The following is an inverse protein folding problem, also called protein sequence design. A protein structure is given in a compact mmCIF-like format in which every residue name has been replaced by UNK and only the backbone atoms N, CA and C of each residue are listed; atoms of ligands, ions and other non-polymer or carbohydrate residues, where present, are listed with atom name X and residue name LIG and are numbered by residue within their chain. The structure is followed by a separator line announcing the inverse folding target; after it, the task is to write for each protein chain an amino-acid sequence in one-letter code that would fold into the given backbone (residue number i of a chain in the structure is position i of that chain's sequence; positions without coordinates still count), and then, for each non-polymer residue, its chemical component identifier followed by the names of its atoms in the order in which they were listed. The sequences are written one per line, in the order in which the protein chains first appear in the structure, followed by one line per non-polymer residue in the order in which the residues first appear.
data_IF_019660700195
#
_entry.id   IF_019660700195
#
_cell.length_a   1.000
_cell.length_b   1.000
_cell.length_c   1.000
_cell.angle_alpha   90.00
_cell.angle_beta   90.00
_cell.angle_gamma   90.00
#
_symmetry.space_group_name_H-M   'P 1'
#
loop_
_entity.id
_entity.type
_entity.pdbx_description
1 polymer ?
#
# COMPACT_ATOMS: atom_id res chain seq x y z
N UNK A 1 30.67 -3.00 -45.03
CA UNK A 1 30.81 -2.96 -43.66
C UNK A 1 29.95 -2.41 -42.66
N UNK A 2 29.37 -3.15 -42.71
CA UNK A 2 27.87 -2.33 -41.80
C UNK A 2 28.13 -2.85 -39.96
N UNK A 3 28.08 -1.76 -39.53
CA UNK A 3 28.16 -1.22 -37.96
C UNK A 3 27.30 -1.62 -37.27
N UNK A 4 26.40 -2.81 -37.01
CA UNK A 4 25.40 -2.84 -36.04
C UNK A 4 25.54 -2.24 -34.97
N UNK A 5 25.54 -1.06 -34.61
CA UNK A 5 25.29 -0.50 -33.58
C UNK A 5 24.18 -1.05 -32.62
N UNK A 6 24.32 -2.35 -32.02
CA UNK A 6 23.36 -2.67 -30.97
C UNK A 6 23.14 -1.56 -29.65
N UNK A 7 21.67 -1.29 -29.99
CA UNK A 7 20.71 -0.10 -29.03
C UNK A 7 20.44 -1.60 -28.13
N UNK A 8 21.49 -1.19 -26.92
CA UNK A 8 21.48 -1.79 -25.47
C UNK A 8 19.82 -0.97 -24.94
N UNK A 9 18.54 -2.24 -24.69
CA UNK A 9 17.72 -1.78 -24.34
C UNK A 9 18.23 -1.55 -22.93
N UNK A 10 17.23 -0.31 -22.15
CA UNK A 10 17.09 0.41 -20.59
C UNK A 10 16.95 -0.91 -20.01
N UNK A 11 16.30 -2.04 -19.94
CA UNK A 11 16.38 -3.41 -19.50
C UNK A 11 18.01 -3.95 -19.27
N UNK A 12 18.46 -4.22 -20.25
CA UNK A 12 19.82 -4.68 -20.12
C UNK A 12 20.67 -3.51 -19.54
N UNK A 13 20.60 -2.49 -19.59
CA UNK A 13 21.29 -1.68 -18.90
C UNK A 13 21.14 -1.89 -17.18
N UNK A 14 20.23 -1.82 -16.89
CA UNK A 14 19.63 -1.93 -15.18
C UNK A 14 19.98 -3.17 -15.04
N UNK A 15 20.44 -4.38 -15.67
CA UNK A 15 20.67 -5.57 -15.21
C UNK A 15 22.01 -5.70 -15.10
N UNK A 16 22.59 -4.76 -16.30
CA UNK A 16 24.65 -5.11 -15.94
C UNK A 16 24.86 -3.60 -14.99
N UNK A 17 24.36 -2.85 -14.61
CA UNK A 17 24.55 -1.78 -13.07
C UNK A 17 24.27 -2.53 -12.02
N UNK A 18 23.27 -3.17 -11.94
CA UNK A 18 22.77 -4.03 -10.89
C UNK A 18 24.19 -5.14 -10.72
N UNK A 19 24.32 -5.99 -12.08
CA UNK A 19 25.84 -7.28 -11.69
C UNK A 19 26.94 -6.70 -11.51
N UNK A 20 27.35 -4.86 -12.30
CA UNK A 20 28.36 -4.60 -12.43
C UNK A 20 28.95 -3.64 -10.71
N UNK A 21 28.27 -3.66 -10.01
CA UNK A 21 28.07 -3.11 -8.39
C UNK A 21 28.26 -4.17 -7.58
N UNK A 22 27.84 -5.83 -7.79
CA UNK A 22 28.05 -6.94 -6.92
C UNK A 22 29.50 -7.12 -7.23
N UNK A 23 30.63 -6.52 -8.13
CA UNK A 23 31.49 -7.07 -8.33
C UNK A 23 33.37 -5.97 -7.38
N UNK A 24 32.26 -5.29 -7.48
CA UNK A 24 33.16 -4.14 -6.44
C UNK A 24 33.42 -3.88 -5.08
N UNK A 25 33.92 -5.28 -4.42
CA UNK A 25 33.93 -5.13 -2.64
C UNK A 25 34.82 -3.72 -2.26
N UNK A 26 33.70 -2.99 -2.55
CA UNK A 26 34.13 -1.41 -1.70
C UNK A 26 33.73 -1.75 -0.09
N UNK A 27 34.22 -1.65 1.16
CA UNK A 27 34.36 -1.28 1.87
C UNK A 27 33.70 -0.16 2.44
N UNK A 28 32.38 0.29 2.01
CA UNK A 28 32.09 1.45 2.43
C UNK A 28 31.53 1.61 3.97
N UNK A 29 32.44 1.99 4.62
CA UNK A 29 32.48 2.68 6.09
C UNK A 29 31.30 3.65 6.32
N UNK A 30 29.62 3.14 5.89
CA UNK A 30 28.61 3.83 6.41
C UNK A 30 28.55 3.95 8.17
N UNK A 31 28.39 5.71 7.71
CA UNK A 31 27.77 6.12 9.26
C UNK A 31 27.21 5.47 10.01
N UNK A 32 27.16 5.37 11.25
CA UNK A 32 25.74 4.37 12.10
C UNK A 32 25.19 5.42 11.67
N UNK A 33 24.30 5.61 11.56
CA UNK A 33 22.56 6.42 11.76
C UNK A 33 22.25 5.81 12.86
N UNK A 34 22.43 6.62 14.02
CA UNK A 34 21.77 6.32 15.27
C UNK A 34 20.41 6.09 15.05
N UNK A 35 20.09 4.74 15.76
CA UNK A 35 18.17 4.58 15.22
C UNK A 35 17.82 5.57 16.43
N UNK A 36 16.45 6.28 15.47
CA UNK A 36 15.51 7.33 16.17
C UNK A 36 15.38 6.14 16.67
N UNK A 37 15.30 6.61 18.10
CA UNK A 37 14.84 5.83 19.71
C UNK A 37 13.50 6.10 19.65
N UNK A 38 12.60 5.28 18.74
CA UNK A 38 10.96 5.99 19.14
C UNK A 38 10.82 4.64 20.48
N UNK A 39 11.38 5.58 21.31
CA UNK A 39 11.11 5.06 23.16
C UNK A 39 9.56 5.08 23.27
N UNK A 40 8.49 6.03 22.53
CA UNK A 40 7.59 6.25 22.72
C UNK A 40 6.36 4.69 22.52
N UNK A 41 6.10 4.66 23.70
CA UNK A 41 4.58 3.24 23.63
C UNK A 41 3.84 3.92 23.02
N UNK A 42 3.48 3.14 21.39
CA UNK A 42 2.16 3.27 20.97
C UNK A 42 1.18 3.38 21.30
N UNK A 43 0.48 3.73 21.61
CA UNK A 43 -0.78 3.35 22.26
C UNK A 43 -1.84 2.64 21.74
N UNK A 44 -2.48 2.07 21.98
CA UNK A 44 -3.40 1.23 21.46
C UNK A 44 -4.44 2.40 20.66
N UNK A 45 -5.29 2.23 20.28
CA UNK A 45 -6.52 3.30 19.40
C UNK A 45 -7.27 2.75 20.20
N UNK A 46 -7.61 3.96 21.21
CA UNK A 46 -9.10 4.05 22.00
C UNK A 46 -10.13 3.42 20.80
N UNK A 47 -10.83 2.80 21.28
CA UNK A 47 -11.97 2.12 20.44
C UNK A 47 -13.33 3.38 20.19
N UNK A 48 -13.09 4.32 19.65
CA UNK A 48 -14.48 5.39 20.12
C UNK A 48 -15.27 5.03 19.14
N UNK A 49 -16.68 5.86 19.51
CA UNK A 49 -18.00 4.99 18.87
C UNK A 49 -18.04 4.95 17.71
N UNK A 50 -17.35 5.34 16.73
CA UNK A 50 -17.54 5.51 15.31
C UNK A 50 -15.88 4.65 14.57
N UNK A 51 -15.86 4.11 13.19
CA UNK A 51 -14.91 4.18 12.23
C UNK A 51 -14.08 5.20 12.16
N UNK A 52 -15.02 6.12 11.72
CA UNK A 52 -14.34 7.84 11.60
C UNK A 52 -13.85 8.22 12.76
N UNK A 53 -14.40 8.26 13.64
CA UNK A 53 -13.82 9.13 14.77
C UNK A 53 -12.06 8.31 15.41
N UNK A 54 -12.64 6.89 14.89
CA UNK A 54 -11.23 5.92 15.67
C UNK A 54 -10.18 6.33 15.18
N UNK A 55 -9.83 6.76 13.65
CA UNK A 55 -9.19 6.78 12.86
C UNK A 55 -8.82 8.33 12.17
N UNK A 56 -9.64 9.33 12.53
CA UNK A 56 -9.51 10.57 12.14
C UNK A 56 -8.56 11.12 12.46
N UNK A 57 -7.74 11.96 11.19
CA UNK A 57 -6.12 12.73 11.44
C UNK A 57 -5.10 12.17 12.01
N UNK A 58 -5.33 10.22 11.41
CA UNK A 58 -4.11 9.75 11.35
C UNK A 58 -3.38 9.71 10.10
N UNK A 59 -2.19 9.99 10.51
CA UNK A 59 -1.16 9.88 9.59
C UNK A 59 0.02 8.98 9.77
N UNK A 60 0.17 8.30 8.52
CA UNK A 60 1.34 6.71 9.02
C UNK A 60 2.41 7.39 7.92
N UNK A 61 3.75 7.27 8.09
CA UNK A 61 4.99 7.37 7.21
C UNK A 61 5.82 6.72 7.28
N UNK A 62 6.64 5.76 6.11
CA UNK A 62 6.92 4.45 6.03
C UNK A 62 7.98 5.04 5.11
N UNK A 63 9.32 4.22 5.19
CA UNK A 63 10.50 4.59 4.47
C UNK A 63 10.39 3.19 4.04
N UNK A 64 10.72 2.89 2.53
CA UNK A 64 10.62 2.11 1.42
C UNK A 64 12.02 2.24 1.51
N UNK A 65 12.66 0.66 0.66
CA UNK A 65 13.74 0.16 0.71
C UNK A 65 13.71 -1.36 0.11
N UNK A 66 14.88 -2.01 -0.52
CA UNK A 66 14.99 -2.76 -1.42
C UNK A 66 16.69 -3.61 -1.45
N UNK A 67 16.66 -4.93 -1.56
CA UNK A 67 18.20 -5.02 -1.98
C UNK A 67 18.87 -4.57 -0.57
N UNK A 68 20.02 -3.67 -1.44
CA UNK A 68 21.40 -2.87 -0.81
C UNK A 68 20.75 -1.41 -0.89
N UNK A 69 19.49 -0.80 -0.92
CA UNK A 69 18.55 0.35 -1.31
C UNK A 69 17.93 0.70 -0.34
N UNK A 70 18.54 0.71 1.66
CA UNK A 70 17.64 1.13 2.50
C UNK A 70 17.22 2.36 2.32
N UNK A 71 16.92 3.15 1.75
CA UNK A 71 16.00 4.07 1.39
C UNK A 71 15.59 4.83 -0.32
N UNK A 72 15.23 3.55 -0.80
CA UNK A 72 14.81 3.72 -2.06
C UNK A 72 13.59 4.54 -2.24
N UNK A 73 12.57 4.93 -1.71
CA UNK A 73 11.08 5.85 -1.42
C UNK A 73 10.57 6.16 -0.06
N UNK A 74 9.41 6.67 -0.32
CA UNK A 74 8.70 7.20 1.12
C UNK A 74 7.15 6.91 0.61
N UNK A 75 6.78 6.62 1.22
CA UNK A 75 5.10 6.32 1.22
C UNK A 75 4.49 7.21 2.83
N UNK A 76 3.58 7.80 2.70
CA UNK A 76 2.69 8.35 3.54
C UNK A 76 1.11 7.52 3.09
N UNK A 77 0.58 6.72 4.37
CA UNK A 77 -0.95 6.76 4.43
C UNK A 77 -2.03 7.69 5.58
N UNK A 78 -3.06 8.34 4.75
CA UNK A 78 -3.75 9.44 5.82
C UNK A 78 -5.21 9.45 5.76
N UNK A 79 -5.48 9.73 7.03
CA UNK A 79 -7.30 9.85 7.18
C UNK A 79 -7.46 10.91 7.29
N UNK A 80 -8.15 11.50 6.39
CA UNK A 80 -8.52 13.05 6.93
C UNK A 80 -10.48 12.84 7.21
N UNK A 81 -11.28 13.50 7.90
CA UNK A 81 -12.50 13.82 7.76
C UNK A 81 -12.39 15.35 6.48
N UNK A 82 -13.67 15.12 5.79
CA UNK A 82 -14.66 16.28 4.86
C UNK A 82 -15.49 16.47 5.81
N UNK A 83 -15.52 18.14 5.24
CA UNK A 83 -16.64 19.14 5.33
C UNK A 83 -18.15 18.92 5.48
N UNK A 84 -17.89 17.61 4.88
CA UNK A 84 -19.77 16.94 4.94
C UNK A 84 -19.51 15.58 6.29
N UNK A 85 -20.33 15.30 7.38
CA UNK A 85 -20.12 14.33 8.34
C UNK A 85 -20.40 13.15 7.82
N UNK A 86 -19.62 12.61 8.71
CA UNK A 86 -19.17 10.75 8.05
C UNK A 86 -19.11 10.89 6.60
N UNK A 87 -18.10 11.59 6.07
CA UNK A 87 -17.11 11.70 5.14
C UNK A 87 -16.11 11.81 5.65
N UNK A 88 -14.94 10.92 4.77
CA UNK A 88 -13.89 11.03 5.11
C UNK A 88 -12.88 10.55 3.77
N UNK A 89 -11.29 11.31 3.80
CA UNK A 89 -10.43 10.85 2.41
C UNK A 89 -9.60 10.29 3.40
N UNK A 90 -8.87 8.97 2.74
CA UNK A 90 -7.62 7.83 2.59
C UNK A 90 -7.22 8.06 1.60
N UNK A 91 -6.13 8.56 1.94
CA UNK A 91 -4.99 8.77 0.73
C UNK A 91 -3.29 7.52 1.89
N UNK A 92 -3.37 6.90 0.53
CA UNK A 92 -1.34 6.72 0.18
C UNK A 92 -0.83 7.00 -1.18
N UNK A 93 -0.11 7.47 -0.62
CA UNK A 93 1.14 8.33 -1.25
C UNK A 93 2.46 7.59 -1.39
N UNK A 94 2.86 7.43 -2.65
CA UNK A 94 4.74 7.06 -2.44
C UNK A 94 5.38 7.61 -3.76
N UNK A 95 6.65 7.73 -3.21
CA UNK A 95 7.30 8.67 -4.72
C UNK A 95 8.45 7.89 -4.30
N UNK A 96 9.85 7.38 -5.42
CA UNK A 96 10.59 7.35 -5.31
C UNK A 96 11.90 8.20 -5.22
N UNK A 97 13.06 8.12 -4.69
CA UNK A 97 14.43 9.05 -4.05
C UNK A 97 15.16 8.17 -4.99
N UNK A 98 16.60 9.14 -4.33
CA UNK A 98 17.93 8.85 -4.66
C UNK A 98 18.17 8.41 -6.43
N UNK A 99 19.29 7.66 -6.32
CA UNK A 99 19.54 6.82 -7.27
C UNK A 99 18.29 6.14 -7.94
N UNK A 100 17.35 5.23 -7.19
CA UNK A 100 15.98 4.88 -7.65
C UNK A 100 14.74 5.80 -8.18
N UNK A 101 15.05 6.82 -7.82
CA UNK A 101 14.19 7.98 -8.10
C UNK A 101 14.30 7.95 -9.63
N UNK A 102 15.82 8.56 -10.11
CA UNK A 102 16.45 8.55 -11.68
C UNK A 102 16.11 6.99 -12.32
N UNK A 103 16.01 6.23 -11.85
CA UNK A 103 16.14 4.63 -12.71
C UNK A 103 14.57 4.74 -12.90
N UNK A 104 13.48 5.12 -12.00
CA UNK A 104 12.38 4.83 -12.43
C UNK A 104 11.35 6.27 -12.95
N UNK A 105 12.44 7.62 -13.36
CA UNK A 105 12.22 8.35 -13.75
C UNK A 105 11.21 9.52 -12.69
N UNK A 106 11.43 9.29 -11.41
CA UNK A 106 10.64 10.49 -10.30
C UNK A 106 9.35 9.42 -10.25
N UNK A 107 9.04 8.38 -10.01
CA UNK A 107 7.63 7.78 -10.65
C UNK A 107 7.58 8.26 -8.90
N UNK A 108 5.58 8.85 -9.04
CA UNK A 108 5.41 8.92 -7.86
C UNK A 108 3.87 8.00 -8.32
N UNK A 109 3.09 7.95 -6.88
CA UNK A 109 1.79 6.92 -6.76
C UNK A 109 0.80 7.72 -6.05
N UNK A 110 0.14 8.03 -6.08
CA UNK A 110 -1.15 8.43 -5.37
C UNK A 110 -2.64 7.79 -5.12
N UNK A 111 -2.72 7.29 -4.01
CA UNK A 111 -4.35 7.03 -4.18
C UNK A 111 -5.36 7.60 -2.97
N UNK A 112 -6.69 7.97 -3.55
CA UNK A 112 -7.46 8.65 -2.26
C UNK A 112 -8.63 8.07 -2.61
N UNK A 113 -9.44 7.57 -1.58
CA UNK A 113 -10.80 6.97 -1.38
C UNK A 113 -11.04 7.92 -0.99
N UNK A 114 -12.73 8.26 -1.08
CA UNK A 114 -13.59 8.94 -0.63
C UNK A 114 -14.47 8.24 -0.24
N UNK A 115 -14.48 8.41 0.95
CA UNK A 115 -14.91 7.26 2.05
C UNK A 115 -16.51 7.82 2.92
N UNK A 116 -17.52 6.88 2.79
CA UNK A 116 -18.49 7.21 3.48
C UNK A 116 -18.97 6.43 4.93
N UNK A 117 -19.32 6.66 6.34
CA UNK A 117 -19.88 5.87 7.50
C UNK A 117 -21.13 5.38 6.76
N UNK A 118 -21.21 4.09 7.42
CA UNK A 118 -22.62 3.17 7.23
C UNK A 118 -23.27 3.58 8.11
N UNK A 119 -24.44 3.68 7.87
CA UNK A 119 -25.52 3.90 9.31
C UNK A 119 -25.23 3.74 10.82
N UNK A 120 -24.16 2.52 11.10
CA UNK A 120 -23.94 1.60 12.24
C UNK A 120 -22.55 2.26 12.60
N UNK A 121 -21.95 3.17 11.98
CA UNK A 121 -20.55 3.78 11.98
C UNK A 121 -19.15 2.47 12.44
N UNK A 122 -20.08 1.71 11.93
CA UNK A 122 -19.01 0.53 11.58
C UNK A 122 -18.39 0.16 10.77
N UNK A 123 -18.41 0.91 9.43
CA UNK A 123 -17.88 0.31 8.46
C UNK A 123 -17.57 1.83 7.06
N UNK A 124 -16.57 1.79 7.20
CA UNK A 124 -15.91 2.67 5.95
C UNK A 124 -16.56 2.26 4.24
N UNK A 125 -17.58 2.48 3.39
CA UNK A 125 -18.00 2.25 2.12
C UNK A 125 -17.24 3.72 0.93
N UNK A 126 -16.77 3.00 -0.01
CA UNK A 126 -15.68 3.53 -0.81
C UNK A 126 -16.90 4.11 -1.67
N UNK A 127 -17.26 5.29 -2.01
CA UNK A 127 -17.99 6.03 -2.77
C UNK A 127 -17.01 6.22 -4.65
N UNK A 128 -15.72 6.58 -4.20
CA UNK A 128 -14.97 7.29 -5.00
C UNK A 128 -13.68 6.38 -4.96
N UNK A 129 -12.76 6.36 -5.98
CA UNK A 129 -11.39 5.81 -5.47
C UNK A 129 -10.71 6.67 -6.97
N UNK A 130 -9.49 7.57 -6.28
CA UNK A 130 -8.99 7.97 -7.28
C UNK A 130 -7.19 7.52 -7.55
N UNK A 131 -6.61 6.92 -8.84
CA UNK A 131 -5.58 6.42 -8.75
C UNK A 131 -4.80 7.53 -9.48
N UNK A 132 -3.81 8.07 -9.17
CA UNK A 132 -2.76 8.61 -10.27
C UNK A 132 -1.35 8.38 -9.92
N UNK A 133 -1.03 8.37 -11.35
CA UNK A 133 0.59 7.78 -11.35
C UNK A 133 1.38 8.67 -12.46
N UNK A 134 2.49 9.22 -11.56
CA UNK A 134 3.76 9.89 -12.66
C UNK A 134 4.50 9.04 -12.85
N UNK A 135 5.01 9.34 -13.77
CA UNK A 135 6.66 8.31 -14.26
C UNK A 135 7.19 9.50 -14.98
N UNK A 136 7.97 10.26 -14.90
CA UNK A 136 8.46 11.69 -15.58
C UNK A 136 7.28 12.38 -15.96
N UNK A 137 7.28 12.62 -17.48
CA UNK A 137 6.30 13.17 -17.85
C UNK A 137 5.14 12.05 -18.36
N UNK A 138 4.91 11.23 -18.52
CA UNK A 138 4.22 10.29 -18.43
C UNK A 138 2.84 10.80 -16.98
N UNK A 139 1.54 10.98 -17.03
CA UNK A 139 0.49 11.26 -16.00
C UNK A 139 -0.47 10.58 -16.62
N UNK A 140 -1.56 9.52 -15.64
CA UNK A 140 -2.37 8.54 -15.86
C UNK A 140 -3.05 8.99 -14.56
N UNK A 141 -4.59 9.16 -15.02
CA UNK A 141 -5.49 9.17 -13.80
C UNK A 141 -6.27 8.15 -14.42
N UNK A 142 -6.62 7.70 -13.34
CA UNK A 142 -7.75 6.50 -13.41
C UNK A 142 -8.91 6.75 -12.03
N UNK A 143 -10.13 7.41 -12.51
CA UNK A 143 -11.06 7.79 -11.49
C UNK A 143 -12.18 6.34 -11.50
N UNK A 144 -12.49 5.63 -10.30
CA UNK A 144 -13.31 5.51 -10.11
C UNK A 144 -14.54 5.69 -9.44
N UNK A 145 -16.28 6.03 -9.82
CA UNK A 145 -17.32 6.19 -9.17
C UNK A 145 -17.91 5.18 -8.62
N UNK A 146 -18.57 5.07 -7.91
CA UNK A 146 -19.20 3.80 -7.33
C UNK A 146 -20.40 4.19 -6.83
N UNK A 147 -22.17 4.45 -7.59
CA UNK A 147 -23.23 4.64 -7.52
C UNK A 147 -23.69 3.30 -7.29
N UNK A 148 -24.07 3.39 -5.84
CA UNK A 148 -24.82 1.78 -4.98
C UNK A 148 -25.99 1.76 -5.24
N UNK A 149 -26.87 3.25 -5.46
CA UNK A 149 -28.14 2.76 -5.34
C UNK A 149 -28.82 2.41 -6.37
N UNK A 150 -27.87 3.06 -8.03
CA UNK A 150 -28.43 2.43 -9.48
C UNK A 150 -27.55 1.26 -9.55
N UNK A 151 -27.01 0.94 -8.72
CA UNK A 151 -25.91 -0.47 -9.21
C UNK A 151 -24.70 -0.42 -10.53
N UNK A 152 -24.52 1.13 -10.40
CA UNK A 152 -23.24 1.68 -11.46
C UNK A 152 -22.22 1.84 -11.00
N UNK A 153 -20.97 1.45 -11.40
CA UNK A 153 -19.48 1.81 -11.57
C UNK A 153 -19.28 2.34 -12.72
N UNK A 154 -18.72 3.48 -12.40
CA UNK A 154 -18.21 4.83 -13.52
C UNK A 154 -16.72 4.33 -13.61
N UNK A 155 -16.04 4.01 -15.00
CA UNK A 155 -14.41 4.22 -14.75
C UNK A 155 -14.00 5.54 -15.74
N UNK A 156 -13.33 6.25 -15.58
CA UNK A 156 -12.52 7.62 -16.02
C UNK A 156 -11.54 7.23 -16.33
N UNK A 157 -10.48 7.18 -17.25
CA UNK A 157 -9.13 7.25 -17.42
C UNK A 157 -8.89 8.15 -18.43
N UNK A 158 -7.70 8.83 -17.82
CA UNK A 158 -6.83 10.43 -18.21
C UNK A 158 -6.05 9.50 -18.76
N UNK A 159 -5.11 9.92 -19.37
CA UNK A 159 -3.77 9.58 -19.84
C UNK A 159 -2.95 11.09 -21.18
N UNK A 160 -2.57 12.19 -20.26
CA UNK A 160 -2.28 13.23 -21.49
C UNK A 160 -3.48 14.17 -21.86
N UNK A 161 -3.78 14.12 -23.33
CA UNK A 161 -4.68 14.96 -23.61
C UNK A 161 -6.15 13.45 -23.91
N UNK A 162 -5.89 12.33 -23.66
CA UNK A 162 -6.91 11.23 -24.25
C UNK A 162 -7.61 11.34 -22.31
N UNK A 163 -8.72 10.73 -22.95
CA UNK A 163 -9.77 10.86 -22.34
C UNK A 163 -10.31 9.30 -22.31
N UNK A 164 -11.24 8.62 -21.59
CA UNK A 164 -12.21 7.12 -21.84
C UNK A 164 -12.87 6.65 -20.51
N UNK A 165 -14.24 6.85 -20.90
CA UNK A 165 -15.07 6.47 -19.74
C UNK A 165 -15.94 5.21 -19.96
N UNK A 166 -15.75 4.63 -19.05
CA UNK A 166 -16.37 3.02 -19.18
C UNK A 166 -17.70 3.02 -17.96
N UNK A 167 -18.83 2.42 -18.36
CA UNK A 167 -19.58 1.84 -17.31
C UNK A 167 -19.84 0.53 -16.62
N UNK A 168 -20.03 0.17 -16.03
CA UNK A 168 -19.93 -1.50 -15.45
C UNK A 168 -20.86 -1.58 -14.26
N UNK A 169 -21.74 -2.84 -14.15
CA UNK A 169 -22.63 -2.68 -12.96
C UNK A 169 -22.37 -2.98 -11.67
N UNK A 170 -23.05 -3.39 -10.91
CA UNK A 170 -22.58 -3.62 -9.42
C UNK A 170 -23.17 -4.89 -9.36
N UNK A 171 -22.83 -6.03 -9.28
CA UNK A 171 -23.81 -7.30 -8.55
C UNK A 171 -24.01 -6.61 -7.42
N UNK A 172 -25.42 -7.37 -7.19
CA UNK A 172 -26.79 -7.01 -6.07
C UNK A 172 -25.99 -7.55 -4.85
N UNK A 173 -26.23 -6.93 -3.84
CA UNK A 173 -25.83 -6.61 -2.34
C UNK A 173 -24.07 -6.42 -2.01
N UNK A 174 -23.10 -6.32 -3.67
CA UNK A 174 -21.86 -6.25 -3.41
C UNK A 174 -21.44 -4.76 -3.38
N UNK A 175 -20.68 -4.36 -2.48
CA UNK A 175 -19.79 -3.20 -1.89
C UNK A 175 -18.49 -3.53 -1.75
N UNK A 176 -17.94 -2.79 -3.23
CA UNK A 176 -16.29 -3.13 -3.09
C UNK A 176 -15.59 -2.12 -2.33
N UNK A 177 -14.89 -2.72 -1.67
CA UNK A 177 -13.40 -1.94 -0.50
C UNK A 177 -12.63 -2.00 -1.68
N UNK A 178 -11.98 -0.85 -2.08
CA UNK A 178 -10.23 -0.63 -2.25
C UNK A 178 -9.58 -0.92 -1.53
N UNK A 179 -8.23 -1.14 -1.84
CA UNK A 179 -7.09 -1.65 -0.32
C UNK A 179 -7.13 -0.68 0.92
N UNK A 180 -7.37 0.89 0.77
CA UNK A 180 -7.24 1.41 1.65
C UNK A 180 -8.54 1.71 2.28
N UNK A 181 -10.03 1.33 1.89
CA UNK A 181 -10.87 0.86 2.85
C UNK A 181 -11.20 -0.44 3.37
N UNK A 182 -10.20 -1.12 2.59
CA UNK A 182 -10.06 -2.42 3.26
C UNK A 182 -9.37 -2.43 4.56
N UNK A 183 -7.83 -1.68 4.52
CA UNK A 183 -7.00 -1.60 5.49
C UNK A 183 -7.89 -0.85 6.73
N UNK A 184 -8.69 0.30 6.57
CA UNK A 184 -9.47 0.62 8.35
C UNK A 184 -10.28 -0.13 8.56
N UNK A 185 -11.11 -0.79 7.14
CA UNK A 185 -12.49 -1.09 7.97
C UNK A 185 -11.42 -2.91 8.63
N UNK A 186 -10.42 -3.68 7.85
CA UNK A 186 -10.06 -4.53 9.16
C UNK A 186 -9.59 -4.00 9.89
N UNK A 187 -8.92 -2.96 9.86
CA UNK A 187 -8.18 -2.43 11.24
C UNK A 187 -9.35 -2.01 12.54
N UNK A 188 -10.40 -1.60 12.17
CA UNK A 188 -11.49 -1.82 12.78
C UNK A 188 -12.22 -3.28 13.51
N UNK A 189 -11.94 -3.74 12.86
CA UNK A 189 -12.97 -4.80 12.87
C UNK A 189 -14.28 -5.38 12.28
N UNK A 190 -14.22 -4.44 11.32
CA UNK A 190 -15.55 -4.53 10.68
C UNK A 190 -15.63 -5.90 9.36
N UNK A 191 -14.84 -6.68 9.68
CA UNK A 191 -15.26 -8.04 8.79
C UNK A 191 -15.49 -9.00 10.15
N UNK A 192 -15.21 -8.79 11.10
CA UNK A 192 -15.06 -9.21 12.65
C UNK A 192 -13.57 -9.39 13.36
N UNK A 193 -13.84 -9.97 14.62
CA UNK A 193 -12.24 -10.19 15.42
C UNK A 193 -11.25 -10.46 14.27
N UNK A 194 -10.08 -9.57 14.53
CA UNK A 194 -9.03 -10.28 14.19
C UNK A 194 -8.36 -10.98 14.80
N UNK A 195 -8.03 -12.59 14.56
CA UNK A 195 -7.73 -13.74 15.15
C UNK A 195 -6.70 -14.37 14.41
N UNK A 196 -5.53 -14.85 15.29
CA UNK A 196 -4.84 -15.75 14.40
C UNK A 196 -5.34 -17.17 13.59
N UNK A 197 -4.71 -17.23 12.31
CA UNK A 197 -5.42 -18.06 11.63
C UNK A 197 -6.88 -18.01 11.00
N UNK A 198 -7.07 -16.74 11.03
CA UNK A 198 -8.20 -16.67 10.65
C UNK A 198 -8.01 -15.64 9.10
N UNK A 199 -9.13 -15.91 8.09
CA UNK A 199 -8.66 -15.68 6.72
C UNK A 199 -10.13 -14.63 6.51
N UNK A 200 -10.40 -13.86 5.73
CA UNK A 200 -10.85 -13.19 5.04
C UNK A 200 -11.18 -12.81 3.09
N UNK A 201 -12.30 -12.60 2.96
CA UNK A 201 -12.44 -12.72 1.54
C UNK A 201 -13.13 -11.47 1.20
N UNK A 202 -13.03 -10.31 0.65
CA UNK A 202 -13.32 -9.09 0.51
C UNK A 202 -13.24 -8.49 -1.11
N UNK A 203 -14.95 -8.19 -1.21
CA UNK A 203 -15.06 -7.41 -2.50
C UNK A 203 -14.38 -6.69 -2.67
N UNK A 204 -13.70 -6.35 -3.92
CA UNK A 204 -12.99 -5.29 -4.29
C UNK A 204 -13.16 -5.10 -5.70
N UNK A 205 -12.88 -3.54 -6.24
CA UNK A 205 -13.05 -2.58 -7.66
C UNK A 205 -12.15 -4.12 -8.28
N UNK A 206 -13.21 -4.77 -9.22
CA UNK A 206 -12.31 -5.53 -10.06
C UNK A 206 -11.03 -4.86 -11.27
N UNK A 207 -9.99 -5.83 -10.54
CA UNK A 207 -8.75 -5.63 -11.78
C UNK A 207 -9.09 -6.61 -12.82
N UNK A 208 -7.61 -6.54 -13.55
CA UNK A 208 -7.89 -7.59 -14.73
C UNK A 208 -8.03 -9.49 -14.02
N UNK A 209 -7.36 -9.55 -13.11
CA UNK A 209 -7.37 -10.86 -12.98
C UNK A 209 -8.19 -11.24 -11.17
N UNK A 210 -8.21 -10.35 -10.83
CA UNK A 210 -8.78 -10.32 -9.17
C UNK A 210 -9.83 -9.59 -9.09
N UNK A 211 -10.83 -10.34 -8.01
CA UNK A 211 -11.87 -9.69 -7.63
C UNK A 211 -11.83 -9.45 -6.52
N UNK A 212 -10.82 -10.15 -5.49
CA UNK A 212 -11.23 -10.08 -4.13
C UNK A 212 -10.07 -9.36 -3.34
N UNK A 213 -10.06 -9.09 -2.45
CA UNK A 213 -9.12 -9.16 -1.28
C UNK A 213 -8.99 -9.89 -0.65
N UNK A 214 -7.77 -10.58 -0.71
CA UNK A 214 -7.21 -11.95 0.71
C UNK A 214 -6.79 -11.57 1.46
N UNK A 215 -7.37 -11.18 2.90
CA UNK A 215 -6.54 -11.45 3.85
C UNK A 215 -5.88 -12.71 4.85
N UNK A 216 -5.04 -12.71 5.78
CA UNK A 216 -4.68 -14.13 6.37
C UNK A 216 -4.44 -13.53 7.20
N UNK A 217 -4.32 -14.19 8.58
CA UNK A 217 -4.10 -13.61 9.73
C UNK A 217 -3.22 -15.08 10.32
N UNK A 218 -1.97 -14.96 9.75
CA UNK A 218 -1.34 -16.25 10.56
C UNK A 218 -1.14 -16.66 11.59
N UNK A 219 -1.13 -18.31 11.76
CA UNK A 219 -1.27 -18.64 13.00
C UNK A 219 -0.23 -18.16 14.31
N UNK A 220 -0.31 -18.00 15.16
CA UNK A 220 0.36 -17.43 16.60
C UNK A 220 1.92 -18.53 16.40
N UNK A 221 2.07 -19.79 16.33
CA UNK A 221 3.12 -20.28 16.07
C UNK A 221 3.74 -19.64 15.05
N UNK A 222 3.57 -19.13 13.92
CA UNK A 222 4.06 -18.97 12.71
C UNK A 222 3.98 -17.60 12.70
N UNK A 223 3.45 -16.40 13.34
CA UNK A 223 3.64 -15.29 13.73
C UNK A 223 5.37 -15.28 14.95
N UNK A 224 5.27 -16.23 15.77
CA UNK A 224 6.22 -16.04 16.42
C UNK A 224 8.02 -16.86 15.82
N UNK A 225 7.53 -17.66 15.43
CA UNK A 225 9.12 -17.96 14.16
C UNK A 225 9.31 -17.07 13.19
N UNK A 226 8.43 -16.54 12.42
CA UNK A 226 8.92 -15.66 11.77
C UNK A 226 9.19 -14.03 12.35
N UNK A 227 8.77 -13.53 13.24
CA UNK A 227 9.23 -12.62 13.78
C UNK A 227 11.07 -12.51 14.12
N UNK A 228 10.89 -13.92 15.00
CA UNK A 228 12.53 -13.53 15.72
C UNK A 228 13.49 -13.16 15.12
N UNK A 229 13.88 -13.03 13.82
CA UNK A 229 14.25 -12.18 12.11
C UNK A 229 14.53 -10.80 12.42
N UNK A 230 12.91 -10.01 13.16
CA UNK A 230 12.83 -8.56 12.92
C UNK A 230 13.42 -8.22 14.32
N UNK A 231 13.67 -6.94 13.69
CA UNK A 231 14.49 -5.66 15.11
C UNK A 231 13.33 -5.03 15.97
N UNK A 232 12.02 -5.39 14.86
CA UNK A 232 10.68 -5.48 15.96
C UNK A 232 10.20 -6.01 16.73
N UNK A 233 10.79 -7.16 16.72
CA UNK A 233 10.16 -8.26 16.81
C UNK A 233 9.28 -8.06 18.25
N UNK A 234 9.42 -7.24 19.47
CA UNK A 234 8.90 -7.32 20.72
C UNK A 234 8.13 -6.64 20.44
N UNK A 235 7.81 -5.71 19.19
CA UNK A 235 6.51 -4.46 19.09
C UNK A 235 5.33 -5.30 18.35
N UNK A 236 5.40 -6.39 17.50
CA UNK A 236 4.67 -7.15 17.02
C UNK A 236 4.09 -8.51 17.29
N UNK A 237 2.38 -8.41 17.18
CA UNK A 237 1.44 -9.50 17.53
C UNK A 237 1.11 -10.31 16.32
N UNK A 238 1.01 -9.37 15.24
CA UNK A 238 0.39 -10.29 13.77
C UNK A 238 0.84 -10.22 12.88
N UNK A 239 1.35 -11.18 12.08
CA UNK A 239 1.83 -11.38 10.60
C UNK A 239 0.32 -11.61 9.91
N UNK A 240 -0.38 -10.53 9.33
CA UNK A 240 -0.81 -10.43 7.85
C UNK A 240 -0.52 -10.90 6.69
N UNK A 241 -1.01 -11.66 5.76
CA UNK A 241 -0.70 -11.89 4.11
C UNK A 241 -1.79 -11.40 3.86
N UNK A 242 -1.74 -10.66 2.78
CA UNK A 242 -2.24 -9.62 1.97
C UNK A 242 -2.15 -9.86 0.53
N UNK A 243 -3.26 -10.02 -0.57
CA UNK A 243 -3.05 -10.63 -1.45
C UNK A 243 -4.14 -9.60 -2.34
N UNK A 244 -3.42 -8.34 -3.03
CA UNK A 244 -4.81 -7.52 -3.89
C UNK A 244 -4.36 -7.75 -5.54
N UNK A 245 -4.88 -6.76 -6.10
CA UNK A 245 -4.23 -6.77 -7.66
C UNK A 245 -2.85 -6.87 -7.86
N UNK A 246 -2.23 -7.55 -8.24
CA UNK A 246 -0.98 -7.25 -8.86
C UNK A 246 -0.51 -5.70 -9.71
N UNK A 247 -1.37 -4.98 -10.15
CA UNK A 247 -1.14 -4.21 -11.34
C UNK A 247 -1.37 -3.04 -9.80
N UNK A 248 -1.31 -3.01 -8.88
CA UNK A 248 -1.92 -1.56 -7.59
C UNK A 248 -0.39 -1.83 -7.33
N UNK A 249 0.58 -2.96 -6.98
CA UNK A 249 1.93 -2.61 -6.69
C UNK A 249 2.90 -3.08 -7.54
N UNK A 250 2.33 -3.39 -8.71
CA UNK A 250 3.47 -3.99 -9.64
C UNK A 250 4.21 -5.21 -9.50
N UNK A 251 3.35 -5.68 -8.97
CA UNK A 251 4.12 -6.94 -8.54
C UNK A 251 3.59 -8.30 -9.56
N UNK A 252 4.35 -9.44 -9.32
CA UNK A 252 4.21 -10.21 -9.97
C UNK A 252 2.49 -11.21 -9.36
N UNK A 253 2.34 -11.29 -8.35
CA UNK A 253 1.01 -12.08 -7.51
C UNK A 253 0.17 -10.89 -6.47
N UNK A 254 1.04 -10.23 -6.31
CA UNK A 254 -0.03 -8.71 -5.53
C UNK A 254 0.17 -9.44 -4.03
N UNK A 255 1.14 -9.85 -3.64
CA UNK A 255 1.43 -10.27 -2.45
C UNK A 255 2.14 -9.40 -1.79
N UNK A 256 1.57 -9.34 0.15
CA UNK A 256 2.03 -8.03 0.75
C UNK A 256 1.90 -9.17 2.56
N UNK A 257 3.59 -8.98 3.16
CA UNK A 257 3.31 -9.51 4.37
C UNK A 257 3.11 -8.07 5.32
N UNK A 258 2.20 -8.07 6.06
CA UNK A 258 2.69 -7.22 6.75
C UNK A 258 2.67 -7.78 8.51
N UNK A 259 3.27 -6.81 8.93
CA UNK A 259 3.62 -6.85 10.73
C UNK A 259 3.22 -6.06 11.95
N UNK A 260 1.83 -6.56 12.40
CA UNK A 260 0.97 -5.35 12.87
C UNK A 260 1.11 -5.59 14.51
N UNK A 261 1.32 -4.53 15.43
CA UNK A 261 0.73 -4.71 16.85
C UNK A 261 -0.13 -4.98 17.43
N UNK A 262 -0.87 -5.17 18.83
CA UNK A 262 -1.73 -5.40 19.09
C UNK A 262 -2.73 -4.72 18.36
N UNK A 263 -2.65 -3.52 18.51
CA UNK A 263 -3.73 -2.76 17.99
C UNK A 263 -3.57 -2.31 16.91
N UNK A 264 -2.96 -3.30 15.99
CA UNK A 264 -3.34 -3.38 14.41
C UNK A 264 -2.78 -2.16 13.65
N UNK A 265 -1.51 -1.32 14.33
CA UNK A 265 -1.14 -0.69 13.84
C UNK A 265 0.36 -1.32 12.81
N UNK A 266 0.53 -1.17 11.40
CA UNK A 266 1.52 -1.76 10.57
C UNK A 266 2.44 -0.87 11.25
N UNK A 267 3.64 -1.57 11.27
CA UNK A 267 4.83 -1.13 11.62
C UNK A 267 6.02 -1.76 10.73
N UNK A 268 5.83 -2.65 9.82
CA UNK A 268 6.53 -3.42 8.88
C UNK A 268 5.76 -4.17 7.54
N UNK A 269 6.16 -4.04 6.87
CA UNK A 269 5.51 -4.45 5.43
C UNK A 269 6.41 -5.02 4.33
N UNK A 270 6.17 -6.22 3.69
CA UNK A 270 7.11 -6.37 2.32
C UNK A 270 6.14 -6.85 1.18
N UNK A 271 6.31 -6.14 0.45
CA UNK A 271 5.73 -6.25 -1.08
C UNK A 271 6.57 -7.51 -1.76
N UNK A 272 6.30 -8.67 -2.20
CA UNK A 272 6.19 -9.43 -2.60
C UNK A 272 6.70 -9.05 -3.99
N UNK A 273 7.62 -9.93 -4.63
CA UNK A 273 8.02 -9.92 -6.28
C UNK A 273 7.54 -8.52 -6.83
N UNK A 274 7.69 -7.74 -6.06
CA UNK A 274 7.58 -6.30 -7.32
C UNK A 274 8.80 -6.07 -8.46
N UNK A 275 7.89 -6.04 -9.30
CA UNK A 275 8.99 -5.81 -10.75
C UNK A 275 10.26 -5.23 -10.89
N UNK A 276 10.73 -5.97 -11.45
CA UNK A 276 12.83 -4.87 -11.35
C UNK A 276 13.04 -4.67 -9.63
N UNK A 277 12.52 -4.77 -8.93
CA UNK A 277 13.20 -4.63 -7.29
C UNK A 277 13.13 -5.87 -6.51
N UNK A 278 12.20 -7.10 -6.70
CA UNK A 278 11.91 -8.36 -6.10
C UNK A 278 11.28 -7.33 -4.73
N UNK A 279 11.69 -7.44 -3.42
CA UNK A 279 10.92 -7.75 -2.32
C UNK A 279 11.39 -6.42 -1.97
N UNK A 280 9.93 -5.31 -1.73
CA UNK A 280 10.06 -4.14 -1.78
C UNK A 280 9.51 -4.06 0.20
N UNK A 281 10.54 -3.75 0.99
CA UNK A 281 10.42 -3.19 2.24
C UNK A 281 9.81 -2.21 2.99
N UNK A 282 8.92 -1.88 3.57
CA UNK A 282 8.34 -0.82 4.20
C UNK A 282 8.84 -0.51 5.44
N UNK A 283 8.94 0.28 6.23
CA UNK A 283 8.83 0.50 7.75
C UNK A 283 8.32 1.74 8.06
N UNK A 284 7.26 1.87 9.47
CA UNK A 284 6.65 2.55 9.70
C UNK A 284 7.89 3.71 10.65
N UNK A 285 8.10 5.34 10.07
CA UNK A 285 8.96 5.85 10.73
C UNK A 285 8.37 6.54 11.59
N UNK A 286 7.08 7.25 11.17
CA UNK A 286 6.36 8.61 12.06
C UNK A 286 4.85 7.93 11.89
N UNK A 287 4.46 8.18 12.91
CA UNK A 287 3.00 8.28 13.35
C UNK A 287 2.30 9.36 14.13
N UNK A 288 1.35 9.73 13.36
CA UNK A 288 0.42 10.79 14.23
C UNK A 288 -0.94 10.49 14.26
N UNK A 289 -1.79 10.64 15.31
CA UNK A 289 -3.07 10.39 15.46
C UNK A 289 -4.07 11.64 15.91
N UNK A 290 -5.09 11.92 15.83
CA UNK A 290 -5.94 13.23 16.29
C UNK A 290 -6.90 13.17 17.47
#
# INVERSE_FOLDING_TARGET
MNGHKGHLTRRAWLIRVIKGLAGLGAFMIFPRLNPVQATETIPAPERRESIGETFANESMVFTAGFFIFPHAGDAEISLVPLYEKGRYQATISGKTRGIIGFLTRHREDTHISELVENEKKDRFICIRLIRDTKIGNDHTIKIFEMDYQNRKMTVRRIKGKRESVHVKPIPPGVIYDDPLTAFYNFRFGTYGPVRYGKSYKIDTIPGKKVKHIFLHVASKKETEEKKKNLSIAKKVNYLVYLRIAPEIIKSKKGEIEGWFTPSLIPLYGVAKDVIFFGDVKGKLVHLERG
#
